data_IF_838636954029
#
_entry.id   IF_838636954029
#
_cell.length_a   1.000
_cell.length_b   1.000
_cell.length_c   1.000
_cell.angle_alpha   90.00
_cell.angle_beta   90.00
_cell.angle_gamma   90.00
#
_symmetry.space_group_name_H-M   'P 1'
#
loop_
_entity.id
_entity.type
_entity.pdbx_description
1 polymer ?
#
# COMPACT_ATOMS: atom_id res chain seq x y z
N UNK A 1 -38.21 -59.31 27.92
CA UNK A 1 -35.88 -59.35 27.15
C UNK A 1 -36.49 -59.01 25.95
N UNK A 2 -36.33 -57.83 24.78
CA UNK A 2 -36.10 -57.80 23.76
C UNK A 2 -35.01 -56.24 23.66
N UNK A 3 -34.10 -56.65 23.03
CA UNK A 3 -32.77 -55.34 23.01
C UNK A 3 -33.48 -54.86 21.25
N UNK A 4 -33.14 -53.14 21.51
CA UNK A 4 -32.52 -53.01 20.70
C UNK A 4 -31.98 -51.61 20.53
N UNK A 5 -30.78 -50.81 20.79
CA UNK A 5 -30.32 -50.01 20.69
C UNK A 5 -29.87 -49.24 19.40
N UNK A 6 -30.64 -48.69 18.54
CA UNK A 6 -30.29 -48.10 17.20
C UNK A 6 -28.95 -47.57 17.43
N UNK A 7 -27.83 -47.95 17.14
CA UNK A 7 -26.42 -46.66 17.21
C UNK A 7 -26.92 -45.71 15.87
N UNK A 8 -27.63 -44.57 16.11
CA UNK A 8 -27.21 -43.93 14.81
C UNK A 8 -26.02 -43.27 14.85
N UNK A 9 -25.48 -43.59 13.81
CA UNK A 9 -23.98 -42.84 12.99
C UNK A 9 -24.33 -41.70 12.57
N UNK A 10 -24.24 -40.29 13.21
CA UNK A 10 -24.50 -39.32 12.65
C UNK A 10 -23.41 -38.61 11.93
N UNK A 11 -23.30 -38.86 10.95
CA UNK A 11 -22.28 -38.22 9.72
C UNK A 11 -22.24 -37.28 9.86
N UNK A 12 -21.15 -36.59 10.03
CA UNK A 12 -20.55 -35.65 10.09
C UNK A 12 -20.02 -35.15 8.72
N UNK A 13 -21.22 -34.99 7.70
CA UNK A 13 -20.29 -33.94 6.49
C UNK A 13 -19.95 -32.47 6.81
N UNK A 14 -18.67 -32.79 7.23
CA UNK A 14 -17.54 -31.78 6.40
C UNK A 14 -17.77 -31.00 5.13
N UNK A 15 -18.42 -30.37 4.74
CA UNK A 15 -18.38 -29.31 3.36
C UNK A 15 -17.52 -28.50 4.05
N UNK A 16 -16.00 -28.66 3.10
CA UNK A 16 -15.13 -27.56 2.76
C UNK A 16 -15.82 -27.20 1.41
N UNK A 17 -16.07 -26.00 2.07
CA UNK A 17 -16.42 -25.21 0.97
C UNK A 17 -14.79 -24.09 0.53
N UNK A 18 -14.22 -24.44 0.08
CA UNK A 18 -13.21 -23.45 -0.51
C UNK A 18 -13.41 -22.46 -1.22
N UNK A 19 -13.50 -21.21 -0.54
CA UNK A 19 -13.88 -19.91 -0.81
C UNK A 19 -12.63 -19.90 -1.92
N UNK A 20 -12.45 -20.02 -3.05
CA UNK A 20 -11.61 -19.17 -3.92
C UNK A 20 -11.23 -17.83 -3.69
N UNK A 21 -10.76 -17.30 -3.21
CA UNK A 21 -10.69 -16.03 -2.76
C UNK A 21 -10.46 -15.30 -4.61
N UNK A 22 -11.30 -14.68 -5.23
CA UNK A 22 -11.40 -14.01 -6.21
C UNK A 22 -10.14 -13.24 -6.46
N UNK A 23 -8.92 -12.92 -7.52
CA UNK A 23 -7.97 -12.08 -6.97
C UNK A 23 -8.93 -10.75 -7.50
N UNK A 24 -8.64 -10.07 -6.44
CA UNK A 24 -9.81 -8.88 -7.03
C UNK A 24 -8.39 -7.75 -7.13
N UNK A 25 -8.56 -6.84 -7.40
CA UNK A 25 -7.53 -5.55 -8.09
C UNK A 25 -7.98 -4.20 -6.61
N UNK A 26 -7.44 -3.82 -6.15
CA UNK A 26 -7.69 -2.70 -4.79
C UNK A 26 -7.56 -1.70 -5.41
N UNK A 27 -8.92 -0.26 -5.52
CA UNK A 27 -9.37 0.83 -6.07
C UNK A 27 -9.24 1.51 -4.84
N UNK A 28 -8.20 2.62 -5.03
CA UNK A 28 -7.98 3.84 -4.15
C UNK A 28 -8.55 5.02 -4.81
N UNK A 29 -9.94 5.34 -3.99
CA UNK A 29 -10.52 6.99 -4.55
C UNK A 29 -9.62 7.92 -4.41
N UNK A 30 -9.87 9.31 -4.86
CA UNK A 30 -9.60 10.34 -4.91
C UNK A 30 -9.33 10.81 -3.44
N UNK A 31 -8.61 11.67 -3.00
CA UNK A 31 -9.26 12.15 -1.50
C UNK A 31 -8.65 11.30 -0.07
N UNK A 32 -7.88 9.70 -0.86
CA UNK A 32 -8.23 9.18 0.45
C UNK A 32 -6.75 9.27 0.98
N UNK A 33 -6.83 9.39 2.53
CA UNK A 33 -5.57 9.81 3.05
C UNK A 33 -4.45 8.66 3.90
N UNK A 34 -3.54 8.72 3.51
CA UNK A 34 -2.31 7.69 3.59
C UNK A 34 -1.42 8.72 5.14
N UNK A 35 -0.77 7.85 6.08
CA UNK A 35 0.07 7.82 6.90
C UNK A 35 1.35 7.52 6.08
N UNK A 36 2.11 8.31 5.70
CA UNK A 36 3.54 7.74 5.77
C UNK A 36 4.65 7.98 6.37
N UNK A 37 5.09 6.84 6.14
CA UNK A 37 6.78 6.64 6.91
C UNK A 37 7.85 6.70 6.64
N UNK A 38 8.87 7.40 6.54
CA UNK A 38 10.01 6.95 5.77
C UNK A 38 10.79 6.08 6.15
N UNK A 39 11.11 5.10 5.65
CA UNK A 39 11.44 4.21 5.65
C UNK A 39 12.71 3.90 5.61
N UNK A 40 13.78 4.59 4.82
CA UNK A 40 15.69 4.97 5.31
C UNK A 40 15.99 6.38 5.29
N UNK A 41 16.77 6.74 5.51
CA UNK A 41 17.35 8.46 5.80
C UNK A 41 17.89 8.51 4.39
N UNK A 42 17.01 9.45 3.81
CA UNK A 42 17.63 10.23 2.85
C UNK A 42 18.06 11.44 2.97
N UNK A 43 18.88 11.50 1.98
CA UNK A 43 19.04 13.60 2.26
C UNK A 43 18.85 14.15 1.02
N UNK A 44 18.04 14.67 0.82
CA UNK A 44 17.86 16.55 -0.38
C UNK A 44 19.05 16.43 -0.90
N UNK A 45 19.08 16.45 -1.55
CA UNK A 45 20.16 17.89 -2.62
C UNK A 45 19.00 18.81 -3.24
N UNK A 46 19.30 19.82 -3.06
CA UNK A 46 18.73 20.66 -3.70
C UNK A 46 19.35 21.26 -5.64
N UNK A 47 18.04 21.05 -6.56
CA UNK A 47 18.15 20.64 -7.52
C UNK A 47 18.28 19.42 -7.90
N UNK A 48 18.53 18.51 -7.52
CA UNK A 48 18.09 16.98 -7.99
C UNK A 48 16.61 16.32 -7.24
N UNK A 49 16.09 15.96 -7.99
CA UNK A 49 15.32 15.05 -7.55
C UNK A 49 15.76 13.58 -7.18
N UNK A 50 15.28 13.55 -5.77
CA UNK A 50 15.69 12.62 -4.89
C UNK A 50 14.42 11.47 -4.29
N UNK A 51 14.67 10.11 -4.63
CA UNK A 51 13.68 9.10 -4.50
C UNK A 51 13.66 8.72 -3.12
N UNK A 52 12.17 9.07 -2.35
CA UNK A 52 12.36 8.91 -1.07
C UNK A 52 11.76 7.39 -0.46
N UNK A 53 11.76 6.06 -0.05
CA UNK A 53 10.79 4.98 0.00
C UNK A 53 9.88 5.08 1.34
N UNK A 54 8.82 5.42 1.21
CA UNK A 54 7.88 5.33 2.14
C UNK A 54 6.72 4.43 2.61
N UNK A 55 6.74 3.91 3.51
CA UNK A 55 6.01 2.75 4.15
C UNK A 55 4.12 3.74 4.21
N UNK A 56 3.12 2.96 3.16
CA UNK A 56 1.98 3.91 3.60
C UNK A 56 1.00 3.32 4.26
N UNK A 57 0.07 3.98 5.26
CA UNK A 57 -0.89 3.35 5.86
C UNK A 57 -1.98 4.06 5.85
N UNK A 58 -3.25 3.48 5.44
CA UNK A 58 -4.38 4.10 5.22
C UNK A 58 -4.86 4.17 6.23
N UNK A 59 -5.30 5.74 6.40
CA UNK A 59 -6.24 6.81 7.78
C UNK A 59 -7.70 6.70 7.57
N UNK A 60 -8.32 5.98 6.31
CA UNK A 60 -9.73 6.06 6.27
C UNK A 60 -9.88 5.25 5.01
N UNK A 61 -10.06 3.39 5.91
CA UNK A 61 -10.57 2.68 4.80
C UNK A 61 -11.43 2.58 4.28
N UNK A 62 -12.57 3.04 4.55
CA UNK A 62 -13.85 3.76 3.68
C UNK A 62 -13.67 4.15 2.33
N UNK A 63 -12.65 4.67 2.33
CA UNK A 63 -12.08 5.07 0.72
C UNK A 63 -11.16 4.01 -0.18
N UNK A 64 -11.64 2.61 0.42
CA UNK A 64 -10.37 1.47 -0.49
C UNK A 64 -11.77 0.51 -0.56
N UNK A 65 -11.67 -0.38 -1.83
CA UNK A 65 -12.43 -1.26 -2.10
C UNK A 65 -12.57 -2.57 -1.51
N UNK A 66 -10.82 -2.41 -0.69
CA UNK A 66 -10.92 -3.37 0.12
C UNK A 66 -9.46 -3.17 1.01
N UNK A 67 -9.02 -3.98 2.55
CA UNK A 67 -8.02 -3.49 2.84
C UNK A 67 -6.16 -3.31 2.13
N UNK A 68 -5.75 -2.57 2.35
CA UNK A 68 -4.40 -2.69 2.04
C UNK A 68 -3.71 -3.93 2.69
N UNK A 69 -2.77 -4.77 1.59
CA UNK A 69 -1.66 -5.84 2.38
C UNK A 69 -1.20 -5.27 3.50
N UNK A 70 -0.63 -6.13 3.46
CA UNK A 70 -0.01 -5.60 5.49
C UNK A 70 1.67 -5.48 4.68
N UNK A 71 1.82 -5.22 3.79
CA UNK A 71 3.43 -5.05 3.31
C UNK A 71 2.99 -4.42 1.90
N UNK A 72 3.33 -2.66 1.92
CA UNK A 72 3.35 -1.57 1.20
C UNK A 72 4.40 -1.29 0.72
N UNK A 73 4.97 -0.70 0.04
CA UNK A 73 6.15 0.76 -0.56
C UNK A 73 5.52 1.39 -0.93
N UNK A 74 6.15 2.66 -1.08
CA UNK A 74 5.34 4.17 -1.91
C UNK A 74 6.76 4.60 -2.35
N UNK A 75 7.22 5.20 -3.83
CA UNK A 75 8.44 5.57 -3.96
C UNK A 75 7.66 7.05 -3.45
N UNK A 76 8.25 8.48 -3.66
CA UNK A 76 7.87 9.30 -3.82
C UNK A 76 9.03 10.41 -4.57
N UNK A 77 9.07 11.10 -5.07
CA UNK A 77 10.19 12.18 -5.56
C UNK A 77 10.20 13.41 -4.82
N UNK A 78 11.37 13.88 -4.16
CA UNK A 78 11.32 14.97 -3.77
C UNK A 78 11.26 16.11 -4.33
N UNK A 79 10.35 17.13 -4.04
CA UNK A 79 10.21 18.39 -4.96
C UNK A 79 10.59 19.41 -3.85
N UNK A 80 11.29 20.51 -4.39
CA UNK A 80 11.75 21.53 -3.66
C UNK A 80 10.91 22.80 -4.17
N UNK A 81 10.09 23.58 -3.75
CA UNK A 81 9.40 24.87 -4.77
C UNK A 81 9.49 26.55 -4.08
N UNK A 82 10.28 27.41 -3.61
CA UNK A 82 9.96 28.30 -3.55
C UNK A 82 10.48 28.26 -1.82
N UNK A 83 11.48 27.27 -1.66
CA UNK A 83 12.36 26.95 -0.09
C UNK A 83 11.07 25.73 0.55
N UNK A 84 10.30 25.64 0.01
CA UNK A 84 9.59 24.35 0.79
C UNK A 84 9.88 23.07 0.10
N UNK A 85 9.62 22.43 0.92
CA UNK A 85 10.14 20.60 0.56
C UNK A 85 8.50 19.83 0.72
N UNK A 86 8.32 19.24 -0.66
CA UNK A 86 7.05 18.51 -1.02
C UNK A 86 7.59 16.91 -1.37
N UNK A 87 7.13 15.75 -1.00
CA UNK A 87 7.05 14.63 -1.81
C UNK A 87 6.00 14.44 -2.71
N UNK A 88 6.16 14.35 -4.13
CA UNK A 88 5.07 13.97 -5.00
C UNK A 88 4.87 12.56 -4.89
N UNK A 89 4.02 11.65 -4.98
CA UNK A 89 3.74 10.44 -4.73
C UNK A 89 4.22 9.49 -6.71
N UNK A 90 4.94 8.48 -6.37
CA UNK A 90 4.62 7.84 -7.53
C UNK A 90 4.26 6.32 -7.47
N UNK A 91 5.21 5.51 -7.32
CA UNK A 91 4.55 4.06 -7.67
C UNK A 91 4.32 3.27 -6.35
N UNK A 92 3.35 2.97 -6.00
CA UNK A 92 3.13 1.97 -4.72
C UNK A 92 3.21 0.45 -5.68
N UNK A 93 3.71 -0.46 -4.56
CA UNK A 93 4.07 -1.45 -4.04
C UNK A 93 3.61 -2.44 -3.36
N UNK A 94 2.34 -3.09 -3.54
CA UNK A 94 2.19 -3.96 -2.59
C UNK A 94 2.30 -5.85 -2.30
N UNK A 95 2.57 -6.25 -1.47
CA UNK A 95 2.85 -7.87 -1.47
C UNK A 95 1.61 -8.30 -0.34
N UNK A 96 0.88 -9.38 -1.32
CA UNK A 96 -0.10 -9.83 -0.15
C UNK A 96 0.27 -11.17 -0.03
N UNK A 97 -0.34 -11.81 1.09
CA UNK A 97 -0.12 -13.07 2.14
C UNK A 97 0.08 -14.07 0.83
N UNK A 98 -0.66 -14.25 0.19
CA UNK A 98 -0.16 -15.03 -0.76
C UNK A 98 0.69 -15.06 -1.72
N UNK A 99 1.53 -14.27 -1.45
CA UNK A 99 2.73 -13.38 -2.34
C UNK A 99 2.80 -13.07 -3.92
N UNK A 100 1.29 -12.31 -3.90
CA UNK A 100 1.23 -11.92 -4.96
C UNK A 100 1.46 -10.36 -4.84
N UNK A 101 1.79 -9.57 -5.97
CA UNK A 101 2.52 -8.30 -6.04
C UNK A 101 1.33 -7.21 -6.50
N UNK A 102 0.90 -6.72 -5.97
CA UNK A 102 0.25 -5.07 -6.27
C UNK A 102 0.79 -4.17 -6.99
N UNK A 103 0.31 -3.51 -8.15
CA UNK A 103 1.54 -2.38 -7.94
C UNK A 103 0.10 -0.98 -8.89
N UNK A 104 0.47 0.15 -8.46
CA UNK A 104 -0.60 1.36 -8.61
C UNK A 104 0.53 2.69 -9.05
N UNK A 105 0.61 3.47 -10.06
CA UNK A 105 0.86 4.55 -10.01
C UNK A 105 0.02 5.59 -8.88
N UNK A 106 0.58 6.48 -8.42
CA UNK A 106 -0.57 7.29 -7.59
C UNK A 106 -0.16 8.37 -8.19
N UNK A 107 -1.11 9.63 -8.18
CA UNK A 107 -0.68 10.93 -7.88
C UNK A 107 -1.23 11.83 -6.50
N UNK A 108 -0.21 12.42 -5.48
CA UNK A 108 -0.89 12.78 -4.04
C UNK A 108 0.46 13.80 -4.42
N UNK A 109 0.29 14.45 -2.96
CA UNK A 109 1.66 15.39 -2.66
C UNK A 109 1.20 15.03 -1.07
N UNK A 110 2.70 14.89 -0.57
CA UNK A 110 3.00 15.05 1.22
C UNK A 110 3.52 16.46 1.34
N UNK A 111 2.73 17.40 2.23
CA UNK A 111 3.36 18.32 2.79
C UNK A 111 4.48 18.15 3.83
N UNK A 112 5.73 18.30 3.94
CA UNK A 112 6.14 18.05 4.64
C UNK A 112 6.89 18.48 6.42
N UNK A 113 5.92 20.43 5.79
CA UNK A 113 6.15 21.28 6.65
C UNK A 113 7.68 21.81 6.92
N UNK A 114 8.72 20.87 5.86
CA UNK A 114 10.00 21.33 6.01
C UNK A 114 10.35 22.54 5.02
N UNK A 115 10.81 24.00 5.79
CA UNK A 115 11.00 25.16 4.93
C UNK A 115 12.56 25.29 4.95
N UNK A 116 13.62 25.20 4.23
CA UNK A 116 14.62 25.58 4.37
C UNK A 116 15.18 27.12 3.49
N UNK A 117 15.78 28.08 4.01
CA UNK A 117 16.31 29.31 3.88
C UNK A 117 17.67 28.63 2.70
N UNK A 118 18.39 27.85 2.86
CA UNK A 118 19.32 27.54 1.90
C UNK A 118 19.50 26.49 1.29
N UNK A 119 18.29 25.23 1.71
CA UNK A 119 18.26 23.97 1.42
C UNK A 119 19.98 23.29 1.15
N UNK A 120 21.18 23.68 1.68
CA UNK A 120 21.79 22.69 1.57
C UNK A 120 21.91 21.46 1.99
N UNK A 121 21.23 21.48 3.19
CA UNK A 121 21.16 19.82 4.22
C UNK A 121 20.06 19.71 4.49
N UNK A 122 19.42 19.62 3.64
CA UNK A 122 17.73 18.44 3.97
C UNK A 122 17.46 16.73 4.17
N UNK A 123 17.41 16.50 5.20
CA UNK A 123 17.15 14.93 5.47
C UNK A 123 16.12 14.96 5.94
N UNK A 124 15.62 13.70 5.23
CA UNK A 124 14.32 13.25 5.83
C UNK A 124 15.15 12.02 6.69
N UNK A 125 14.34 11.48 8.01
CA UNK A 125 14.75 10.77 9.10
C UNK A 125 14.19 9.62 8.73
N UNK A 126 14.28 8.28 8.71
CA UNK A 126 13.71 6.85 8.97
C UNK A 126 12.85 6.93 10.32
N UNK A 127 11.48 7.22 9.96
CA UNK A 127 10.29 6.89 11.47
C UNK A 127 9.64 8.36 10.66
N UNK A 128 10.02 8.94 10.41
CA UNK A 128 9.13 10.71 10.27
C UNK A 128 8.11 10.32 9.63
N UNK A 129 7.03 10.53 10.14
CA UNK A 129 5.68 10.43 9.38
C UNK A 129 5.05 11.84 8.92
N UNK A 130 4.29 11.83 7.73
CA UNK A 130 3.64 12.24 7.29
C UNK A 130 2.44 12.25 6.56
N UNK A 131 1.39 13.27 6.30
CA UNK A 131 0.04 12.46 5.47
C UNK A 131 0.24 12.16 4.07
N UNK A 132 -0.20 11.92 3.33
CA UNK A 132 -0.33 11.74 2.02
C UNK A 132 -1.58 11.82 1.54
N UNK A 133 -2.36 12.91 0.57
CA UNK A 133 -3.72 12.82 0.35
C UNK A 133 -3.20 12.42 -1.35
N UNK A 134 -4.21 11.58 -1.96
CA UNK A 134 -4.29 10.87 -3.34
C UNK A 134 -5.50 11.92 -3.78
N UNK A 135 -4.91 12.36 -5.26
CA UNK A 135 -5.03 13.29 -5.86
C UNK A 135 -6.44 13.19 -6.62
N UNK A 136 -5.98 11.55 -7.34
CA UNK A 136 -6.97 10.56 -8.63
C UNK A 136 -7.22 9.28 -7.99
N UNK A 137 -8.01 8.40 -8.31
CA UNK A 137 -8.41 7.50 -8.29
C UNK A 137 -7.47 6.77 -8.87
N UNK A 138 -6.94 5.78 -7.92
CA UNK A 138 -5.69 4.25 -8.39
C UNK A 138 -6.09 3.73 -8.37
N UNK A 139 -5.75 2.10 -9.07
CA UNK A 139 -6.14 0.85 -8.92
C UNK A 139 -4.99 0.49 -8.99
N UNK A 140 -4.09 -0.65 -8.09
CA UNK A 140 -3.77 -1.81 -7.64
C UNK A 140 -3.95 -2.91 -8.72
N UNK A 141 -3.38 -3.23 -9.53
CA UNK A 141 -3.28 -3.94 -10.40
C UNK A 141 -2.10 -5.25 -10.12
N UNK A 142 -2.49 -6.38 -10.23
CA UNK A 142 -1.67 -7.58 -10.40
C UNK A 142 -1.01 -7.63 -11.38
N UNK A 143 0.42 -7.63 -11.07
CA UNK A 143 1.44 -7.61 -11.61
C UNK A 143 1.79 -9.39 -12.23
N UNK A 144 1.38 -8.90 -13.48
CA UNK A 144 1.69 -9.89 -14.45
C UNK A 144 3.08 -10.43 -14.45
N UNK A 145 4.44 -11.62 -14.31
CA UNK A 145 5.18 -11.69 -14.92
C UNK A 145 5.57 -11.97 -15.75
N UNK A 146 6.67 -11.69 -16.85
CA UNK A 146 7.04 -11.59 -17.91
C UNK A 146 7.28 -12.91 -18.68
N UNK A 147 6.83 -14.56 -17.59
CA UNK A 147 6.64 -15.44 -18.06
C UNK A 147 5.56 -15.75 -18.16
N UNK A 148 4.56 -15.23 -18.24
CA UNK A 148 2.92 -15.39 -18.46
C UNK A 148 1.97 -15.54 -17.84
N UNK A 149 3.18 -16.08 -16.94
CA UNK A 149 1.81 -16.66 -15.29
C UNK A 149 1.42 -15.96 -14.41
N UNK A 150 0.31 -15.40 -14.43
CA UNK A 150 -0.02 -15.55 -13.33
C UNK A 150 0.30 -15.88 -11.61
N UNK A 151 0.76 -15.60 -10.41
CA UNK A 151 0.98 -16.17 -9.61
C UNK A 151 -1.03 -17.04 -9.22
N UNK A 152 -0.66 -17.91 -9.28
CA UNK A 152 -2.01 -19.39 -8.86
C UNK A 152 -2.30 -18.69 -7.35
#
# INVERSE_FOLDING_TARGET
MFNHLCVGVVGLMLVSMGAMAEKKPITISGGTQFEVSVVVDTEINPGQQTEVVLDPKAVDSGKLSEPLPSYCLLNATSIINDKHLALQAGKMVCVTDDKRILEAQLSGTVDTGLDCDNCTDLKLSAGETFTLQIDSEATLNLQIRADGMAQE
#
